data_IF_796697286889
#
_entry.id   IF_796697286889
#
_cell.length_a   1.000
_cell.length_b   1.000
_cell.length_c   1.000
_cell.angle_alpha   90.00
_cell.angle_beta   90.00
_cell.angle_gamma   90.00
#
_symmetry.space_group_name_H-M   'P 1'
#
loop_
_entity.id
_entity.type
_entity.pdbx_description
1 polymer ?
#
# COMPACT_ATOMS: atom_id res chain seq x y z
N UNK A 1 -32.54 -5.42 -4.23
CA UNK A 1 -31.21 -5.11 -4.92
C UNK A 1 -29.89 -4.46 -3.75
N UNK A 2 -30.12 -3.93 -2.79
CA UNK A 2 -29.15 -2.73 -1.58
C UNK A 2 -28.25 -3.60 -1.27
N UNK A 3 -28.79 -5.37 -0.86
CA UNK A 3 -27.77 -6.10 -0.54
C UNK A 3 -25.91 -6.41 -1.15
N UNK A 4 -26.77 -6.80 -2.25
CA UNK A 4 -25.68 -7.38 -3.47
C UNK A 4 -24.40 -6.25 -3.67
N UNK A 5 -24.67 -4.67 -3.50
CA UNK A 5 -23.67 -3.37 -3.41
C UNK A 5 -22.63 -3.97 -2.59
N UNK A 6 -23.60 -3.24 -1.49
CA UNK A 6 -22.97 -3.28 -0.27
C UNK A 6 -21.72 -4.66 0.01
N UNK A 7 -22.31 -5.68 -0.38
CA UNK A 7 -21.31 -6.89 -0.29
C UNK A 7 -20.13 -6.67 -1.40
N UNK A 8 -20.30 -6.34 -2.61
CA UNK A 8 -19.13 -5.90 -3.68
C UNK A 8 -18.40 -4.69 -3.08
N UNK A 9 -18.79 -3.84 -2.23
CA UNK A 9 -17.81 -3.02 -2.37
C UNK A 9 -16.97 -3.12 -0.65
N UNK A 10 -17.84 -4.26 0.12
CA UNK A 10 -16.61 -4.96 0.86
C UNK A 10 -15.85 -5.77 0.28
N UNK A 11 -16.21 -6.55 -0.52
CA UNK A 11 -15.16 -7.60 -1.37
C UNK A 11 -13.93 -6.36 -2.27
N UNK A 12 -14.40 -5.67 -2.46
CA UNK A 12 -13.20 -4.74 -3.15
C UNK A 12 -12.67 -3.78 -2.24
N UNK A 13 -13.03 -3.77 -1.24
CA UNK A 13 -11.90 -2.84 0.08
C UNK A 13 -11.04 -3.47 0.14
N UNK A 14 -11.52 -5.06 0.66
CA UNK A 14 -10.71 -6.29 0.95
C UNK A 14 -9.50 -6.57 -0.15
N UNK A 15 -9.68 -6.62 -1.33
CA UNK A 15 -8.87 -7.07 -2.45
C UNK A 15 -7.89 -5.83 -2.50
N UNK A 16 -8.41 -4.24 -2.37
CA UNK A 16 -7.19 -3.10 -2.49
C UNK A 16 -6.26 -3.32 -1.58
N UNK A 17 -6.85 -3.61 -0.03
CA UNK A 17 -5.82 -3.58 0.72
C UNK A 17 -5.07 -4.93 0.72
N UNK A 18 -4.98 -6.32 0.28
CA UNK A 18 -4.53 -6.85 -0.07
C UNK A 18 -3.48 -6.81 -0.93
N UNK A 19 -3.85 -6.21 -2.07
CA UNK A 19 -3.02 -5.69 -3.58
C UNK A 19 -1.42 -4.87 -3.07
N UNK A 20 -2.38 -3.77 -1.73
CA UNK A 20 -1.27 -3.26 -0.85
C UNK A 20 -0.75 -3.78 -0.14
N UNK A 21 -0.98 -5.03 0.32
CA UNK A 21 0.08 -5.60 1.37
C UNK A 21 1.24 -6.14 0.41
N UNK A 22 0.78 -6.57 -1.24
CA UNK A 22 1.31 -7.16 -2.49
C UNK A 22 3.10 -6.09 -2.39
N UNK A 23 2.81 -4.81 -2.01
CA UNK A 23 3.15 -3.41 -2.63
C UNK A 23 2.76 -2.79 -3.67
N UNK A 24 1.80 -3.17 -4.20
CA UNK A 24 1.27 -1.88 -5.43
C UNK A 24 0.96 -0.89 -4.59
N UNK A 25 1.14 0.16 -5.64
CA UNK A 25 0.59 1.48 -5.57
C UNK A 25 -0.83 2.13 -5.20
N UNK A 26 -1.63 2.81 -4.18
CA UNK A 26 -2.45 2.94 -4.18
C UNK A 26 -3.63 2.86 -5.41
N UNK A 27 -3.62 4.24 -6.44
CA UNK A 27 -3.74 4.10 -7.87
C UNK A 27 -3.85 2.25 -8.31
N UNK A 28 -2.58 1.43 -8.63
CA UNK A 28 -2.70 0.32 -9.28
C UNK A 28 -3.49 -0.30 -8.32
N UNK A 29 -3.30 -0.49 -7.17
CA UNK A 29 -4.82 -1.54 -5.99
C UNK A 29 -5.86 -1.22 -6.83
N UNK A 30 -6.40 0.20 -6.55
CA UNK A 30 -8.12 0.73 -7.12
C UNK A 30 -8.10 -0.13 -8.28
N UNK A 31 -7.32 0.09 -9.42
CA UNK A 31 -8.23 -0.08 -10.67
C UNK A 31 -7.80 -1.64 -10.65
N UNK A 32 -6.65 -2.34 -10.20
CA UNK A 32 -6.73 -3.67 -10.16
C UNK A 32 -8.42 -4.35 -9.21
N UNK A 33 -8.82 -3.97 -8.55
CA UNK A 33 -9.88 -3.81 -7.68
C UNK A 33 -11.22 -3.98 -8.17
N UNK A 34 -10.96 -2.99 -9.57
CA UNK A 34 -11.81 -2.75 -10.60
C UNK A 34 -12.73 -1.38 -10.42
N UNK A 35 -11.62 -0.45 -9.86
CA UNK A 35 -12.86 0.84 -8.98
C UNK A 35 -11.78 1.97 -9.59
N UNK A 36 -11.89 3.21 -10.30
CA UNK A 36 -11.25 3.95 -10.31
C UNK A 36 -10.20 5.16 -9.14
N UNK A 37 -9.38 5.35 -9.09
CA UNK A 37 -8.54 6.03 -8.38
C UNK A 37 -9.04 6.80 -7.31
N UNK A 38 -10.42 7.94 -8.40
CA UNK A 38 -11.62 8.75 -7.61
C UNK A 38 -12.05 8.20 -6.37
N UNK A 39 -12.84 6.83 -7.30
CA UNK A 39 -13.61 6.42 -6.26
C UNK A 39 -12.86 5.75 -4.81
N UNK A 40 -11.29 5.65 -5.50
CA UNK A 40 -11.01 4.88 -4.21
C UNK A 40 -10.88 5.96 -3.38
N UNK A 41 -10.08 7.09 -3.37
CA UNK A 41 -10.01 8.13 -2.32
C UNK A 41 -11.21 9.05 -2.16
N UNK A 42 -12.17 9.15 -2.76
CA UNK A 42 -13.48 9.14 -1.77
C UNK A 42 -13.78 7.98 -1.03
N UNK A 43 -13.81 7.09 -1.10
CA UNK A 43 -14.02 5.93 -0.42
C UNK A 43 -13.38 5.77 1.04
N UNK A 44 -11.79 6.68 1.02
CA UNK A 44 -11.00 6.86 2.16
C UNK A 44 -11.53 7.68 2.63
N UNK A 45 -11.63 9.12 2.14
CA UNK A 45 -12.40 10.30 3.14
C UNK A 45 -14.14 9.73 3.63
N UNK A 46 -14.39 9.08 3.09
CA UNK A 46 -16.00 9.05 3.24
C UNK A 46 -15.42 7.49 4.98
N UNK A 47 -15.14 6.94 5.14
CA UNK A 47 -15.25 5.73 5.62
C UNK A 47 -13.31 5.30 6.42
N UNK A 48 -13.61 6.13 7.49
CA UNK A 48 -12.31 5.91 8.41
C UNK A 48 -11.57 4.50 9.16
N UNK A 49 -12.38 3.69 8.38
CA UNK A 49 -12.62 2.17 8.89
C UNK A 49 -11.76 1.64 7.71
N UNK A 50 -11.89 1.99 6.70
CA UNK A 50 -11.58 1.90 5.09
C UNK A 50 -10.10 2.73 5.34
N UNK A 51 -9.89 3.73 5.28
CA UNK A 51 -8.48 4.56 5.67
C UNK A 51 -7.75 4.14 6.90
N UNK A 52 -7.78 2.89 7.34
CA UNK A 52 -7.45 2.91 8.01
C UNK A 52 -6.60 1.57 8.09
N UNK A 53 -7.59 0.65 7.50
CA UNK A 53 -6.99 -0.49 6.79
C UNK A 53 -5.90 -0.41 5.87
N UNK A 54 -6.18 0.92 4.85
CA UNK A 54 -5.92 1.11 4.34
C UNK A 54 -4.02 1.76 4.50
N UNK A 55 -3.69 2.48 5.97
CA UNK A 55 -2.48 2.73 6.15
C UNK A 55 -2.07 1.51 6.67
N UNK A 56 -2.45 0.84 7.19
CA UNK A 56 -2.47 -0.72 8.06
C UNK A 56 -1.46 -1.52 6.68
N UNK A 57 -2.01 -1.74 6.02
CA UNK A 57 -1.99 -2.72 4.65
C UNK A 57 -0.43 -2.31 3.92
N UNK A 58 -0.65 -0.77 3.81
CA UNK A 58 0.69 -0.26 3.38
C UNK A 58 1.95 -0.36 4.51
N UNK A 59 1.70 -0.14 5.80
CA UNK A 59 2.53 -0.76 6.67
C UNK A 59 3.58 -1.76 6.83
N UNK A 60 2.18 -3.15 6.45
CA UNK A 60 2.50 -4.27 6.41
C UNK A 60 3.57 -4.68 5.52
N UNK A 61 3.18 -4.06 4.10
CA UNK A 61 3.74 -4.31 2.94
C UNK A 61 5.93 -3.40 3.50
N UNK A 62 6.07 -2.06 3.88
CA UNK A 62 6.62 -2.17 4.63
C UNK A 62 7.70 -2.99 5.25
N UNK A 63 7.01 -2.74 5.87
CA UNK A 63 7.48 -4.07 7.50
C UNK A 63 8.19 -5.18 6.31
N UNK A 64 7.17 -5.81 6.08
CA UNK A 64 7.87 -6.92 4.63
C UNK A 64 8.78 -7.00 3.67
N UNK A 65 9.03 -5.96 3.23
CA UNK A 65 10.21 -5.65 2.14
C UNK A 65 11.77 -5.09 3.39
N UNK A 66 11.24 -4.59 4.56
CA UNK A 66 12.35 -4.10 5.31
C UNK A 66 13.04 -5.38 5.41
N UNK A 67 12.47 -5.94 5.95
CA UNK A 67 12.82 -7.30 6.38
C UNK A 67 13.50 -8.34 5.64
N UNK A 68 12.97 -8.36 4.38
CA UNK A 68 13.53 -8.87 2.91
C UNK A 68 15.06 -8.24 2.70
N UNK A 69 15.02 -6.59 2.72
CA UNK A 69 16.46 -5.97 2.12
C UNK A 69 17.28 -6.48 3.39
N UNK A 70 16.69 -6.09 4.76
CA UNK A 70 17.95 -6.43 5.77
C UNK A 70 18.48 -8.06 5.73
N UNK A 71 17.30 -9.00 5.31
CA UNK A 71 18.41 -10.32 4.71
C UNK A 71 19.23 -10.57 3.61
N UNK A 72 18.72 -9.78 2.93
CA UNK A 72 19.95 -9.56 1.29
C UNK A 72 21.00 -7.93 1.66
N UNK A 73 20.76 -7.32 2.36
CA UNK A 73 21.87 -6.54 2.54
C UNK A 73 23.21 -6.51 2.48
N UNK A 74 23.66 -7.40 2.82
CA UNK A 74 24.99 -7.70 2.92
C UNK A 74 25.91 -8.00 1.42
N UNK A 75 24.68 -8.89 0.78
CA UNK A 75 25.11 -8.92 -0.98
C UNK A 75 24.80 -7.42 -1.31
N UNK A 76 24.20 -6.47 -1.70
CA UNK A 76 23.95 -5.68 -2.03
C UNK A 76 23.16 -4.62 -1.04
N UNK A 77 23.91 -3.77 -0.27
CA UNK A 77 22.99 -2.79 0.47
C UNK A 77 22.75 -2.08 -0.35
N UNK A 78 23.70 -1.20 -1.35
CA UNK A 78 23.35 0.04 -2.07
C UNK A 78 21.63 -0.21 -2.82
N UNK A 79 21.61 -0.91 -3.51
CA UNK A 79 20.47 -1.80 -4.14
C UNK A 79 19.31 -1.82 -3.01
N UNK A 80 19.38 -2.38 -1.68
CA UNK A 80 18.23 -2.83 -0.36
C UNK A 80 18.15 -0.65 -0.31
N UNK A 81 18.75 -0.32 -0.61
CA UNK A 81 18.63 1.28 -0.19
C UNK A 81 17.87 2.55 -0.82
N UNK A 82 18.42 1.70 -2.21
CA UNK A 82 17.62 2.40 -3.13
C UNK A 82 15.86 2.46 -3.32
N UNK A 83 15.71 0.78 -3.10
CA UNK A 83 14.37 0.11 -3.35
C UNK A 83 13.96 1.52 -1.96
N UNK A 84 14.42 1.40 -0.56
CA UNK A 84 13.59 2.44 0.30
C UNK A 84 13.48 3.85 0.07
N UNK A 85 14.71 4.68 -0.90
CA UNK A 85 14.45 5.85 -0.94
C UNK A 85 13.94 6.11 -1.90
N UNK A 86 13.79 5.24 -3.36
CA UNK A 86 12.03 5.79 -4.23
C UNK A 86 11.07 5.08 -3.35
N UNK A 87 10.17 4.28 -2.52
CA UNK A 87 9.24 3.30 -2.08
C UNK A 87 8.40 5.35 -1.13
N UNK A 88 9.76 5.52 0.02
CA UNK A 88 9.92 6.40 1.12
C UNK A 88 10.59 7.53 1.21
N UNK A 89 10.76 8.30 -0.23
CA UNK A 89 11.99 9.30 -0.29
C UNK A 89 11.89 10.21 1.09
N UNK A 90 10.80 11.02 1.58
CA UNK A 90 11.03 11.73 2.66
C UNK A 90 11.29 10.98 3.63
N UNK A 91 11.83 9.75 4.27
CA UNK A 91 11.98 9.20 5.48
C UNK A 91 13.63 9.02 4.92
N UNK A 92 13.69 8.59 4.16
CA UNK A 92 15.18 7.88 3.25
C UNK A 92 16.41 8.85 2.84
N UNK A 93 15.88 9.45 2.18
CA UNK A 93 16.50 10.83 1.51
C UNK A 93 17.58 11.80 2.37
N UNK A 94 17.08 11.99 3.43
CA UNK A 94 17.71 12.73 4.75
C UNK A 94 19.41 13.07 4.48
N UNK A 95 20.01 13.99 4.54
CA UNK A 95 21.04 14.13 4.40
C UNK A 95 21.95 13.77 5.86
N UNK A 96 22.45 12.74 5.68
CA UNK A 96 23.19 12.22 7.00
C UNK A 96 24.04 13.45 7.14
N UNK A 97 23.84 13.99 8.61
CA UNK A 97 24.66 14.73 9.12
C UNK A 97 26.10 14.19 10.34
#
# INVERSE_FOLDING_TARGET
MFIREGLKNKKTKINICNYLRGGLYKKDAAIMAGISEKTFYRWVEEDDSFDSQVEASILEYKHSLIQTLNLNAEKNGMLALQILKIRWPKEWTQPQD
#
